data_IF_252610782072
#
_entry.id   IF_252610782072
#
_cell.length_a   1.000
_cell.length_b   1.000
_cell.length_c   1.000
_cell.angle_alpha   90.00
_cell.angle_beta   90.00
_cell.angle_gamma   90.00
#
_symmetry.space_group_name_H-M   'P 1'
#
loop_
_entity.id
_entity.type
_entity.pdbx_description
1 polymer ?
#
# COMPACT_ATOMS: atom_id res chain seq x y z
N UNK A 1 0.99 11.15 4.84
CA UNK A 1 0.73 12.23 3.80
C UNK A 1 -0.75 13.22 4.54
N UNK A 2 -0.44 14.07 4.40
CA UNK A 2 -1.74 15.24 4.09
C UNK A 2 -2.22 15.68 3.46
N UNK A 3 -3.32 15.71 2.79
CA UNK A 3 -4.15 15.86 1.72
C UNK A 3 -5.87 16.50 1.72
N UNK A 4 -6.58 16.45 0.94
CA UNK A 4 -7.59 16.02 0.76
C UNK A 4 -8.42 14.95 -0.29
N UNK A 5 -8.95 14.31 0.78
CA UNK A 5 -9.60 12.72 -0.27
C UNK A 5 -10.70 13.04 -1.25
N UNK A 6 -11.34 14.35 -0.99
CA UNK A 6 -12.59 14.83 -2.29
C UNK A 6 -12.44 15.98 -2.59
N UNK A 7 -12.55 15.90 -3.63
CA UNK A 7 -12.35 17.22 -4.46
C UNK A 7 -13.50 18.33 -3.91
N UNK A 8 -12.49 19.48 -4.01
CA UNK A 8 -13.28 21.13 -3.33
C UNK A 8 -13.89 20.57 -1.83
N UNK A 9 -13.54 19.08 -0.67
CA UNK A 9 -13.49 19.64 0.24
C UNK A 9 -12.82 20.62 1.07
N UNK A 10 -13.67 21.09 2.24
CA UNK A 10 -12.74 22.18 3.08
C UNK A 10 -11.70 20.93 3.90
N UNK A 11 -12.18 19.97 4.17
CA UNK A 11 -11.15 19.20 5.35
C UNK A 11 -9.84 18.67 4.42
N UNK A 12 -9.29 18.27 5.39
CA UNK A 12 -7.98 17.95 5.40
C UNK A 12 -7.76 16.10 6.15
N UNK A 13 -7.34 15.33 5.62
CA UNK A 13 -6.79 14.12 6.23
C UNK A 13 -5.55 13.59 5.92
N UNK A 14 -5.32 13.04 7.28
CA UNK A 14 -3.51 12.06 7.28
C UNK A 14 -3.81 10.76 6.72
N UNK A 15 -3.31 10.18 5.81
CA UNK A 15 -3.36 9.08 5.30
C UNK A 15 -2.37 8.22 5.98
N UNK A 16 -2.50 7.23 6.66
CA UNK A 16 -1.67 6.49 7.54
C UNK A 16 -1.61 4.80 6.88
N UNK A 17 -0.60 4.51 6.50
CA UNK A 17 -0.38 2.93 6.58
C UNK A 17 -0.14 1.98 7.83
N UNK A 18 -0.57 0.79 8.16
CA UNK A 18 -0.07 0.28 9.44
C UNK A 18 0.04 -1.60 9.09
N UNK A 19 0.70 -1.95 9.37
CA UNK A 19 0.71 -3.45 9.03
C UNK A 19 2.16 -3.86 10.17
N UNK A 20 2.30 -5.43 9.73
CA UNK A 20 3.70 -6.33 10.33
C UNK A 20 4.25 -5.74 9.25
N UNK A 21 5.98 -5.97 8.89
CA UNK A 21 6.54 -6.10 7.62
C UNK A 21 6.81 -7.36 7.86
N UNK A 22 7.56 -7.81 6.59
CA UNK A 22 7.50 -9.14 5.92
C UNK A 22 9.50 -9.60 6.53
N UNK A 23 9.31 -11.02 6.60
CA UNK A 23 10.57 -11.43 7.23
C UNK A 23 11.75 -11.40 6.12
N UNK A 24 12.97 -11.82 6.52
CA UNK A 24 13.61 -12.36 5.20
C UNK A 24 13.46 -14.04 4.68
N UNK A 25 13.81 -14.15 3.02
CA UNK A 25 13.49 -15.00 2.65
C UNK A 25 13.85 -16.77 3.54
N UNK A 26 12.54 -17.29 3.55
CA UNK A 26 12.74 -18.36 4.56
C UNK A 26 12.50 -19.58 3.92
N UNK A 27 12.67 -20.20 2.89
CA UNK A 27 12.36 -21.71 2.43
C UNK A 27 11.66 -22.99 3.00
N UNK A 28 11.74 -22.92 4.44
CA UNK A 28 10.92 -23.54 5.19
C UNK A 28 9.72 -23.38 5.33
N UNK A 29 9.45 -21.48 6.06
CA UNK A 29 8.27 -20.83 5.90
C UNK A 29 7.37 -20.65 4.76
N UNK A 30 8.13 -20.62 3.43
CA UNK A 30 7.90 -20.49 2.07
C UNK A 30 6.99 -22.24 1.52
N UNK A 31 7.54 -23.07 2.01
CA UNK A 31 7.27 -24.07 1.65
C UNK A 31 5.81 -25.04 2.93
N UNK A 32 6.18 -24.48 3.82
CA UNK A 32 5.27 -25.13 4.98
C UNK A 32 3.77 -24.10 5.25
N UNK A 33 4.09 -22.92 5.27
CA UNK A 33 3.09 -22.12 5.45
C UNK A 33 3.11 -21.41 6.90
N UNK A 34 4.59 -21.74 7.61
CA UNK A 34 4.66 -21.76 9.20
C UNK A 34 6.06 -21.12 8.93
N UNK A 35 6.29 -20.55 9.76
CA UNK A 35 7.77 -20.42 10.75
C UNK A 35 8.22 -21.47 11.82
N UNK A 36 9.39 -20.97 12.09
CA UNK A 36 9.87 -22.15 13.37
C UNK A 36 9.09 -22.29 14.25
N UNK A 37 8.66 -20.82 14.89
CA UNK A 37 7.97 -20.87 16.67
C UNK A 37 6.04 -21.67 16.11
N UNK A 38 5.93 -21.99 14.87
CA UNK A 38 4.94 -22.89 14.53
C UNK A 38 3.54 -21.62 13.96
N UNK A 39 4.25 -20.01 14.32
CA UNK A 39 3.06 -19.14 13.91
C UNK A 39 3.24 -19.36 12.13
N UNK A 40 1.47 -18.92 11.88
CA UNK A 40 1.29 -19.22 10.32
C UNK A 40 2.18 -17.95 9.80
N UNK A 41 2.86 -18.25 8.34
CA UNK A 41 3.51 -17.03 7.60
C UNK A 41 1.70 -16.34 7.18
N UNK A 42 1.63 -15.21 7.79
CA UNK A 42 0.57 -14.16 7.53
C UNK A 42 0.56 -12.57 7.97
N UNK A 43 0.91 -11.70 7.32
CA UNK A 43 0.91 -10.49 6.97
C UNK A 43 -0.15 -10.11 7.02
N UNK A 44 -0.99 -9.17 8.23
CA UNK A 44 -2.24 -8.27 8.10
C UNK A 44 -1.88 -6.61 8.16
N UNK A 45 -2.27 -6.01 7.04
CA UNK A 45 -2.23 -4.66 7.10
C UNK A 45 -3.54 -4.10 6.24
N UNK A 46 -3.02 -2.59 6.84
CA UNK A 46 -4.31 -1.63 6.56
C UNK A 46 -3.47 -0.43 6.43
N UNK A 47 -4.29 0.35 5.24
CA UNK A 47 -4.26 1.76 5.27
C UNK A 47 -5.70 2.59 5.51
N UNK A 48 -5.29 3.56 6.25
CA UNK A 48 -6.73 4.50 6.64
C UNK A 48 -6.52 6.07 6.57
N UNK A 49 -7.58 6.59 6.39
CA UNK A 49 -7.47 7.95 6.68
C UNK A 49 -7.89 8.36 8.31
N UNK A 50 -7.72 9.45 8.95
CA UNK A 50 -7.41 10.03 9.72
C UNK A 50 -8.30 11.16 9.66
N UNK A 51 -8.99 12.41 10.26
CA UNK A 51 -9.44 14.00 10.35
C UNK A 51 -7.73 14.77 10.88
N UNK A 52 -7.74 15.53 10.13
CA UNK A 52 -6.13 16.20 10.09
C UNK A 52 -5.85 17.08 11.42
N UNK A 53 -7.30 17.32 11.72
CA UNK A 53 -7.20 17.99 13.21
C UNK A 53 -7.57 17.47 14.48
N UNK A 54 -8.11 16.53 14.03
CA UNK A 54 -9.00 15.36 15.30
C UNK A 54 -7.89 14.47 15.63
N UNK A 55 -7.57 13.92 14.56
CA UNK A 55 -7.08 12.66 14.66
C UNK A 55 -8.13 11.71 14.63
N UNK A 56 -9.04 11.52 14.40
CA UNK A 56 -10.16 10.93 14.30
C UNK A 56 -10.52 9.90 13.40
N UNK A 57 -11.05 8.81 13.08
CA UNK A 57 -11.12 8.08 11.59
C UNK A 57 -12.18 8.96 10.77
N UNK A 58 -11.94 8.76 9.74
CA UNK A 58 -12.99 9.16 9.09
C UNK A 58 -13.98 8.57 8.67
N UNK A 59 -13.74 7.25 8.37
CA UNK A 59 -14.24 5.75 7.71
C UNK A 59 -13.08 5.53 6.55
N UNK A 60 -12.57 6.54 5.81
CA UNK A 60 -11.90 5.96 5.06
C UNK A 60 -10.78 4.94 5.37
N UNK A 61 -11.21 3.57 5.18
CA UNK A 61 -10.02 2.80 4.93
C UNK A 61 -9.82 1.70 3.73
N UNK A 62 -8.71 1.13 3.55
CA UNK A 62 -9.18 -0.61 3.28
C UNK A 62 -8.11 -1.11 3.52
N UNK A 63 -8.75 -2.78 3.87
CA UNK A 63 -7.78 -3.68 4.03
C UNK A 63 -7.66 -4.69 2.36
N UNK A 64 -5.98 -4.79 2.09
CA UNK A 64 -5.88 -6.01 1.65
C UNK A 64 -6.00 -7.62 2.22
N UNK A 65 -6.19 -8.22 1.27
CA UNK A 65 -5.67 -9.87 1.79
C UNK A 65 -4.82 -10.08 2.07
N UNK A 66 -4.87 -10.95 3.60
CA UNK A 66 -3.94 -11.51 4.27
C UNK A 66 -2.45 -11.96 3.12
N UNK A 67 -1.34 -10.74 3.61
CA UNK A 67 -0.12 -11.80 2.67
C UNK A 67 0.38 -12.92 3.19
N UNK A 68 0.74 -13.66 2.28
CA UNK A 68 1.53 -14.97 2.88
C UNK A 68 2.59 -15.62 2.40
N UNK A 69 3.68 -14.60 2.03
CA UNK A 69 4.98 -14.77 1.77
C UNK A 69 5.88 -15.09 3.46
N UNK A 70 6.96 -15.17 3.24
CA UNK A 70 7.50 -15.08 4.56
C UNK A 70 8.30 -13.57 4.56
N UNK A 71 8.94 -13.22 3.07
CA UNK A 71 9.17 -12.32 2.74
C UNK A 71 8.47 -11.10 1.59
N UNK A 72 8.82 -10.09 1.38
CA UNK A 72 8.49 -9.41 0.54
C UNK A 72 8.02 -9.84 -1.00
N UNK A 73 7.71 -9.45 -2.12
CA UNK A 73 7.67 -10.02 -3.41
C UNK A 73 8.85 -9.05 -4.16
N UNK A 74 9.51 -10.13 -4.32
CA UNK A 74 10.61 -9.82 -5.38
C UNK A 74 12.28 -10.60 -4.41
N UNK A 75 12.27 -10.43 -2.93
CA UNK A 75 13.21 -10.00 -2.59
C UNK A 75 13.29 -11.91 -2.43
N UNK A 76 14.58 -11.97 -2.60
CA UNK A 76 15.32 -13.25 -3.00
C UNK A 76 16.60 -13.21 -2.31
N UNK A 77 17.33 -13.72 -1.29
CA UNK A 77 18.71 -14.15 -0.85
C UNK A 77 19.61 -15.00 -1.75
N UNK A 78 21.05 -14.39 -2.30
CA UNK A 78 21.36 -13.10 -1.95
C UNK A 78 21.24 -12.41 -2.71
N UNK A 79 20.54 -12.81 -4.34
CA UNK A 79 20.93 -11.89 -5.50
C UNK A 79 19.92 -10.75 -5.37
N UNK A 80 19.03 -10.46 -4.72
CA UNK A 80 17.95 -9.16 -4.22
C UNK A 80 17.55 -9.08 -2.88
N UNK A 81 17.45 -7.95 -2.16
CA UNK A 81 16.77 -7.69 -1.00
C UNK A 81 16.78 -6.89 -0.45
N UNK A 82 15.33 -6.28 -0.39
CA UNK A 82 14.37 -5.01 -0.43
C UNK A 82 14.14 -4.75 1.26
N UNK A 83 13.70 -6.17 1.98
CA UNK A 83 12.42 -5.63 2.96
C UNK A 83 12.26 -4.37 3.29
N UNK A 84 10.85 -3.85 2.95
CA UNK A 84 10.11 -3.37 2.82
C UNK A 84 9.15 -3.25 4.18
N UNK A 85 8.81 -2.25 4.46
CA UNK A 85 7.28 -2.34 5.42
C UNK A 85 6.12 -3.22 4.26
N UNK A 86 5.39 -3.38 5.56
CA UNK A 86 4.00 -3.82 4.34
C UNK A 86 3.16 -3.05 3.86
N UNK A 87 3.56 -1.43 3.69
CA UNK A 87 3.36 -0.19 2.13
C UNK A 87 4.25 0.48 2.52
N UNK A 88 4.15 1.21 1.15
CA UNK A 88 5.19 2.55 1.46
C UNK A 88 4.57 3.63 1.59
N UNK A 89 5.01 4.91 2.03
CA UNK A 89 4.52 5.97 2.42
C UNK A 89 3.48 6.28 1.13
N UNK A 90 2.14 6.79 1.87
CA UNK A 90 1.36 7.07 0.51
C UNK A 90 1.70 8.85 -0.42
N UNK A 91 0.77 8.96 -1.05
CA UNK A 91 0.52 10.26 -1.91
C UNK A 91 -0.55 10.55 -2.03
N UNK A 92 -1.61 11.64 -1.90
CA UNK A 92 -2.69 11.93 -1.96
C UNK A 92 -2.36 12.68 -3.69
N UNK A 93 -3.51 12.49 -4.96
CA UNK A 93 -3.40 13.23 -5.96
C UNK A 93 -4.52 14.72 -5.90
N UNK A 94 -4.69 16.09 -6.61
CA UNK A 94 -5.41 17.17 -6.09
C UNK A 94 -6.49 16.51 -6.95
N UNK A 95 -6.54 15.37 -7.56
CA UNK A 95 -8.24 14.88 -7.21
C UNK A 95 -9.06 14.06 -5.96
N UNK A 96 -8.39 13.76 -5.07
CA UNK A 96 -8.31 12.87 -3.92
C UNK A 96 -7.70 11.28 -4.04
N UNK A 97 -7.45 11.18 -5.02
CA UNK A 97 -6.77 9.51 -5.36
C UNK A 97 -5.55 9.57 -4.88
N UNK A 98 -5.25 8.39 -3.57
CA UNK A 98 -4.28 7.82 -2.65
C UNK A 98 -3.76 6.60 -3.39
N UNK A 99 -2.51 6.92 -3.35
CA UNK A 99 -1.66 5.66 -4.12
C UNK A 99 -0.67 5.42 -2.80
N UNK A 100 -0.27 3.98 -2.86
CA UNK A 100 0.58 3.46 -2.11
C UNK A 100 0.94 2.27 -2.82
N UNK A 101 2.55 2.20 -2.26
CA UNK A 101 3.12 0.77 -2.88
C UNK A 101 2.95 0.24 -1.80
N UNK A 102 2.65 -1.79 -1.86
CA UNK A 102 2.59 -2.56 -1.01
C UNK A 102 3.68 -3.52 -1.08
N UNK A 103 3.88 -4.36 0.50
CA UNK A 103 5.43 -5.13 -0.10
C UNK A 103 4.80 -6.54 -1.38
N UNK A 104 3.30 -6.65 -1.29
CA UNK A 104 3.16 -7.74 -2.39
C UNK A 104 3.58 -7.48 -4.00
N UNK A 105 4.08 -6.75 -4.06
CA UNK A 105 4.62 -5.72 -5.08
C UNK A 105 3.99 -5.56 -5.68
N UNK A 106 2.27 -4.82 -5.50
CA UNK A 106 1.63 -4.20 -5.92
C UNK A 106 1.66 -2.84 -5.75
N UNK A 107 1.64 -1.21 -6.66
CA UNK A 107 1.31 -0.53 -6.32
C UNK A 107 -0.45 -0.16 -6.56
N UNK A 108 -1.31 0.30 -5.51
CA UNK A 108 -2.21 0.33 -5.30
C UNK A 108 -2.77 2.09 -5.52
N UNK A 109 -4.04 2.64 -6.04
CA UNK A 109 -4.90 3.60 -6.36
C UNK A 109 -6.02 3.66 -5.46
N UNK A 110 -6.54 4.46 -4.71
CA UNK A 110 -7.47 4.45 -4.04
C UNK A 110 -8.42 5.51 -3.86
N UNK A 111 -10.06 5.85 -4.59
CA UNK A 111 -10.29 6.95 -4.08
C UNK A 111 -12.08 6.32 -4.13
N UNK A 112 -12.76 6.98 -3.17
CA UNK A 112 -13.94 6.44 -2.46
C UNK A 112 -14.82 7.70 -3.41
N UNK A 113 -15.68 7.11 -4.33
CA UNK A 113 -16.41 7.67 -5.36
C UNK A 113 -17.64 7.94 -5.07
N UNK A 114 -18.19 6.84 -4.56
CA UNK A 114 -19.48 6.76 -3.95
C UNK A 114 -19.81 8.15 -2.33
N UNK A 115 -18.68 8.39 -1.53
CA UNK A 115 -18.49 9.18 -0.54
C UNK A 115 -19.32 8.88 0.44
N UNK A 116 -19.26 7.05 0.88
CA UNK A 116 -19.18 6.29 1.85
C UNK A 116 -18.28 6.59 2.82
N UNK A 117 -16.64 6.49 2.20
CA UNK A 117 -15.50 6.42 3.21
C UNK A 117 -15.35 4.94 3.31
N UNK A 118 -15.72 4.71 2.85
CA UNK A 118 -15.75 2.68 2.64
C UNK A 118 -14.83 1.84 1.16
N UNK A 119 -13.82 1.58 1.07
CA UNK A 119 -13.27 1.57 -0.16
C UNK A 119 -13.44 0.07 -0.82
N UNK A 120 -14.12 -0.08 -1.50
CA UNK A 120 -14.76 -1.29 -2.33
C UNK A 120 -13.86 -1.50 -3.56
N UNK A 121 -13.53 -2.78 -4.20
CA UNK A 121 -12.94 -3.13 -5.44
C UNK A 121 -13.94 -3.27 -6.13
N UNK A 122 -15.27 -4.03 -5.65
CA UNK A 122 -15.99 -3.94 -6.37
C UNK A 122 -17.10 -2.97 -6.78
N UNK A 123 -16.54 -1.69 -6.34
CA UNK A 123 -17.57 -0.52 -6.69
C UNK A 123 -16.23 0.02 -7.49
N UNK A 124 -14.93 -0.38 -7.74
CA UNK A 124 -13.97 0.27 -8.70
C UNK A 124 -13.40 1.44 -7.76
N UNK A 125 -13.74 1.29 -6.14
CA UNK A 125 -12.51 2.31 -5.89
C UNK A 125 -11.00 1.99 -5.19
N UNK A 126 -10.63 0.89 -5.97
CA UNK A 126 -9.54 0.01 -5.51
C UNK A 126 -9.21 -0.09 -6.86
N UNK A 127 -7.92 -0.03 -7.75
CA UNK A 127 -7.29 -0.56 -8.49
C UNK A 127 -5.51 -0.84 -7.93
N UNK A 128 -5.01 -1.78 -8.91
CA UNK A 128 -3.75 -2.14 -8.73
C UNK A 128 -3.05 -2.01 -10.00
N UNK A 129 -1.62 -1.78 -9.58
CA UNK A 129 -0.87 -2.76 -10.92
C UNK A 129 0.13 -3.04 -10.07
N UNK A 130 0.74 -4.60 -10.98
CA UNK A 130 2.00 -5.25 -10.34
C UNK A 130 2.84 -5.23 -10.99
N UNK A 131 3.84 -4.38 -10.51
CA UNK A 131 4.91 -4.16 -10.73
C UNK A 131 6.36 -4.74 -10.51
N UNK A 132 6.00 -6.38 -10.25
CA UNK A 132 7.17 -7.18 -10.00
C UNK A 132 8.09 -6.92 -8.97
N UNK A 133 8.19 -6.31 -8.35
CA UNK A 133 8.44 -6.42 -6.70
C UNK A 133 7.60 -5.15 -5.83
N UNK A 134 7.97 -5.63 -4.65
CA UNK A 134 8.02 -4.82 -3.26
C UNK A 134 8.10 -3.45 -3.58
N UNK A 135 7.35 -2.14 -3.29
CA UNK A 135 7.61 -0.86 -2.90
C UNK A 135 8.09 -0.53 -1.54
N UNK A 136 9.11 0.19 -1.66
CA UNK A 136 9.45 1.08 -0.38
C UNK A 136 8.91 2.32 -0.20
N UNK A 137 9.29 3.43 -1.55
CA UNK A 137 9.36 4.51 -1.29
C UNK A 137 8.12 5.15 -2.03
N UNK A 138 7.84 6.27 -1.34
CA UNK A 138 6.11 7.27 -1.89
C UNK A 138 5.91 7.27 -3.21
N UNK A 139 4.92 7.26 -3.51
CA UNK A 139 4.82 7.70 -4.84
C UNK A 139 5.37 9.21 -5.35
N UNK A 140 5.82 9.28 -6.44
CA UNK A 140 5.37 11.20 -6.78
C UNK A 140 4.42 11.24 -7.86
N UNK A 141 3.89 12.47 -8.00
CA UNK A 141 2.72 12.91 -8.75
C UNK A 141 3.07 14.52 -8.97
N UNK A 142 2.72 14.06 -10.15
CA UNK A 142 2.71 15.47 -10.91
C UNK A 142 1.54 15.76 -12.05
N UNK A 143 1.11 16.68 -13.00
CA UNK A 143 0.32 16.82 -13.76
C UNK A 143 -0.03 15.55 -15.01
N UNK A 144 -0.90 14.73 -14.57
CA UNK A 144 -1.05 13.77 -15.82
C UNK A 144 0.14 12.67 -15.43
N UNK A 145 0.89 12.32 -14.17
CA UNK A 145 1.78 11.37 -13.90
C UNK A 145 1.99 11.30 -12.79
N UNK A 146 2.03 9.56 -12.59
CA UNK A 146 2.37 9.14 -11.41
C UNK A 146 3.82 8.69 -11.45
N UNK A 147 5.18 8.65 -10.66
CA UNK A 147 6.38 7.77 -10.63
C UNK A 147 6.21 6.62 -9.43
N UNK A 148 6.05 5.66 -9.45
CA UNK A 148 6.70 4.37 -8.34
C UNK A 148 7.65 3.79 -8.55
N UNK A 149 8.47 3.71 -7.36
CA UNK A 149 9.43 3.29 -7.41
C UNK A 149 9.58 1.79 -6.89
N UNK A 150 9.28 1.11 -7.28
CA UNK A 150 9.41 -1.02 -6.44
C UNK A 150 11.18 -0.50 -6.28
N UNK A 151 11.67 -1.64 -5.32
CA UNK A 151 13.17 -1.69 -4.89
C UNK A 151 13.83 -2.51 -6.51
N UNK A 152 13.33 -2.08 -7.56
CA UNK A 152 14.24 -2.84 -9.17
C UNK A 152 14.20 -1.60 -10.08
N UNK A 153 13.61 -0.84 -9.69
CA UNK A 153 13.44 0.31 -10.70
C UNK A 153 12.54 1.31 -10.51
N UNK A 154 11.79 1.70 -11.49
CA UNK A 154 11.13 3.15 -11.76
C UNK A 154 9.79 2.61 -12.64
N UNK A 155 8.41 2.63 -12.24
CA UNK A 155 7.29 2.74 -12.96
C UNK A 155 6.75 4.03 -13.02
N UNK A 156 6.29 4.40 -14.62
CA UNK A 156 5.78 5.78 -14.94
C UNK A 156 4.40 5.53 -15.36
N UNK A 157 3.37 5.89 -14.71
CA UNK A 157 2.22 6.09 -15.46
C UNK A 157 1.40 7.30 -16.05
N UNK A 158 0.71 7.48 -16.61
CA UNK A 158 -0.42 7.87 -17.29
C UNK A 158 -1.00 8.39 -16.54
N UNK A 159 -1.55 9.58 -15.46
CA UNK A 159 -2.50 9.73 -14.35
C UNK A 159 -3.63 10.82 -14.87
#
# INVERSE_FOLDING_TARGET
>A
VVGRLRPGSSRLSVVVALGDNPSFPNPEAERTGYFQNGSPVAWESKILALDADTGNPTGWEYTPEVYRKPQAYGDAFPDHICLPDSWSNAAIGGDGTVYAGHMSGRIFAFRDIDGDGVLSKEKGEVSSYFGGRCYQGSPGLAPGMLVATPCDGVHVFKA
#
